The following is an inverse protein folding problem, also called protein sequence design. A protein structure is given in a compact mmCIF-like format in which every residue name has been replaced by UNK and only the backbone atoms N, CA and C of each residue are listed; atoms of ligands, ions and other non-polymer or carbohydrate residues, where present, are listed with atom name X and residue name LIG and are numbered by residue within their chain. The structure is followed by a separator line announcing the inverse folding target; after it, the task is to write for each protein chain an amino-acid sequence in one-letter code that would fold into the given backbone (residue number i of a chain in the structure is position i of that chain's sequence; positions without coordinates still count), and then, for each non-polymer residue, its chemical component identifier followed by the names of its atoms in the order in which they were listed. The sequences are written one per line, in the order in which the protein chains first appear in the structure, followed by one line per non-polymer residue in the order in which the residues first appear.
data_IF_370724819049
#
_entry.id   IF_370724819049
#
_cell.length_a   1.000
_cell.length_b   1.000
_cell.length_c   1.000
_cell.angle_alpha   90.00
_cell.angle_beta   90.00
_cell.angle_gamma   90.00
#
_symmetry.space_group_name_H-M   'P 1'
#
loop_
_entity.id
_entity.type
_entity.pdbx_description
1 polymer ?
#
# COMPACT_ATOMS: atom_id res chain seq x y z
N UNK A 1 -3.60 17.44 3.96
CA UNK A 1 -2.35 17.46 3.25
C UNK A 1 -2.46 17.17 1.91
N UNK A 2 -2.61 18.74 0.86
CA UNK A 2 -2.59 17.99 -0.54
C UNK A 2 -1.03 18.11 -1.21
N UNK A 3 -0.82 16.76 -1.03
CA UNK A 3 0.60 16.02 -1.45
C UNK A 3 0.35 16.18 -3.00
N UNK A 4 0.05 17.03 -3.76
CA UNK A 4 -0.24 16.79 -5.26
C UNK A 4 1.05 17.44 -6.08
N UNK A 5 1.50 17.50 -7.14
CA UNK A 5 2.37 17.81 -8.01
C UNK A 5 1.47 19.22 -8.13
N UNK A 6 3.24 20.16 -8.06
CA UNK A 6 3.13 21.57 -7.98
C UNK A 6 2.58 22.29 -6.70
N UNK A 7 2.61 21.49 -5.45
CA UNK A 7 2.12 22.05 -4.07
C UNK A 7 3.00 21.37 -2.99
N UNK A 8 4.38 22.51 -2.76
CA UNK A 8 5.49 22.10 -2.28
C UNK A 8 5.29 21.93 -0.91
N UNK A 9 4.32 22.84 0.06
CA UNK A 9 4.24 22.62 1.42
C UNK A 9 3.35 21.56 1.48
N UNK A 10 2.76 21.00 0.73
CA UNK A 10 1.71 20.00 0.92
C UNK A 10 2.10 18.98 0.95
N UNK A 11 3.78 18.56 -0.02
CA UNK A 11 4.37 17.50 -0.71
C UNK A 11 5.38 17.48 0.93
N UNK A 12 5.70 18.60 1.10
CA UNK A 12 6.35 18.60 2.49
C UNK A 12 6.12 17.72 4.22
N UNK A 13 4.57 18.46 4.17
CA UNK A 13 3.97 17.98 5.05
C UNK A 13 3.73 16.41 5.00
N UNK A 14 3.27 15.92 3.97
CA UNK A 14 3.02 14.56 3.98
C UNK A 14 4.47 13.74 4.08
N UNK A 15 5.69 14.08 3.88
CA UNK A 15 7.03 13.64 3.61
C UNK A 15 7.34 13.45 4.83
N UNK A 16 7.19 14.70 6.00
CA UNK A 16 7.23 14.84 7.18
C UNK A 16 6.61 14.10 8.22
N UNK A 17 5.43 13.92 7.92
CA UNK A 17 4.57 13.41 8.87
C UNK A 17 4.57 11.48 8.22
N UNK A 18 4.97 11.90 7.21
CA UNK A 18 5.27 10.10 7.67
C UNK A 18 7.00 9.13 7.86
N UNK A 19 7.57 10.00 7.41
CA UNK A 19 8.91 10.14 7.98
C UNK A 19 8.87 10.05 9.67
N UNK A 20 8.31 10.75 10.51
CA UNK A 20 7.98 11.30 11.67
C UNK A 20 7.58 10.18 12.44
N UNK A 21 6.43 9.25 11.65
CA UNK A 21 5.44 8.32 12.49
C UNK A 21 6.90 7.38 12.36
N UNK A 22 7.28 6.33 10.99
CA UNK A 22 8.18 5.68 11.09
C UNK A 22 9.37 5.72 11.52
N UNK A 23 9.70 6.44 11.61
CA UNK A 23 11.07 7.13 12.30
C UNK A 23 10.38 6.47 14.32
N UNK A 24 9.45 7.01 14.62
CA UNK A 24 8.45 7.23 16.17
C UNK A 24 8.52 5.42 16.24
N UNK A 25 8.29 4.72 15.30
CA UNK A 25 8.26 2.90 15.21
C UNK A 25 9.78 2.39 15.12
N UNK A 26 11.06 2.98 15.22
CA UNK A 26 12.01 2.26 15.02
C UNK A 26 12.56 2.15 13.19
N UNK A 27 12.22 2.68 12.27
CA UNK A 27 12.31 2.15 11.13
C UNK A 27 13.44 3.29 11.01
N UNK A 28 14.78 2.64 10.25
CA UNK A 28 15.87 3.18 9.53
C UNK A 28 15.18 4.05 8.13
N UNK A 29 15.22 5.35 7.91
CA UNK A 29 14.66 6.22 6.65
C UNK A 29 15.22 6.57 5.74
N UNK A 30 15.83 6.33 4.73
CA UNK A 30 16.47 7.04 3.30
C UNK A 30 15.39 7.47 2.84
N UNK A 31 15.30 8.63 2.23
CA UNK A 31 14.73 10.04 1.23
C UNK A 31 15.66 9.70 0.20
N UNK A 32 15.63 9.51 -1.14
CA UNK A 32 16.14 10.03 -2.12
C UNK A 32 15.63 10.42 -3.28
N UNK A 33 16.73 11.24 -3.82
CA UNK A 33 16.07 11.74 -5.22
C UNK A 33 15.86 13.23 -4.78
N UNK A 34 15.68 13.81 -4.02
CA UNK A 34 15.01 15.28 -3.43
C UNK A 34 15.85 16.19 -4.40
N UNK A 35 17.06 15.79 -4.97
CA UNK A 35 17.46 17.29 -6.47
C UNK A 35 16.49 16.68 -7.47
N UNK A 36 16.54 16.01 -8.01
CA UNK A 36 15.36 15.48 -9.13
C UNK A 36 13.71 15.76 -8.95
N UNK A 37 13.10 15.71 -7.53
CA UNK A 37 11.69 15.56 -7.54
C UNK A 37 11.44 16.48 -6.28
N UNK A 38 10.35 16.96 -6.39
CA UNK A 38 9.57 17.49 -4.92
C UNK A 38 8.83 16.76 -4.33
N UNK A 39 8.81 15.41 -4.78
CA UNK A 39 8.08 14.25 -4.48
C UNK A 39 8.84 12.95 -4.22
N UNK A 40 9.78 13.27 -3.57
CA UNK A 40 11.09 11.85 -3.40
C UNK A 40 10.29 10.41 -3.04
N UNK A 41 10.75 9.40 -3.48
CA UNK A 41 10.64 8.10 -2.68
C UNK A 41 11.28 7.89 -1.41
N UNK A 42 10.64 7.74 0.07
CA UNK A 42 11.19 7.14 0.96
C UNK A 42 11.21 5.92 1.00
N UNK A 43 12.17 5.64 1.37
CA UNK A 43 12.56 3.80 1.66
C UNK A 43 12.53 3.74 3.20
N UNK A 44 12.30 3.20 4.16
CA UNK A 44 11.80 2.96 5.30
C UNK A 44 12.09 1.45 5.43
N UNK A 45 13.27 0.91 6.55
CA UNK A 45 13.95 -0.23 7.04
C UNK A 45 13.40 -1.00 8.43
N UNK A 46 12.97 -1.95 8.43
CA UNK A 46 12.14 -2.75 9.92
C UNK A 46 13.15 -3.82 9.91
N UNK A 47 14.10 -3.91 10.85
CA UNK A 47 14.67 -5.43 10.65
C UNK A 47 14.42 -6.41 11.28
N UNK A 48 12.82 -6.28 11.97
CA UNK A 48 12.27 -7.25 12.41
C UNK A 48 12.39 -7.67 13.40
N UNK A 49 11.58 -9.00 14.29
CA UNK A 49 11.58 -9.31 15.51
C UNK A 49 10.82 -10.36 15.42
N UNK A 50 12.23 -11.44 16.24
CA UNK A 50 11.44 -13.06 15.88
C UNK A 50 11.02 -13.61 14.88
N UNK A 51 11.87 -13.43 13.70
CA UNK A 51 11.54 -14.11 12.05
C UNK A 51 12.58 -13.75 11.57
N UNK A 52 12.35 -14.87 10.45
CA UNK A 52 13.45 -14.57 9.38
C UNK A 52 12.94 -13.93 8.63
N UNK A 53 11.51 -13.79 8.26
CA UNK A 53 11.07 -13.70 6.86
C UNK A 53 11.26 -12.16 6.62
N UNK A 54 10.87 -12.00 4.95
CA UNK A 54 11.72 -10.40 4.75
C UNK A 54 10.31 -10.39 3.73
N UNK A 55 9.59 -9.03 3.69
CA UNK A 55 8.70 -8.24 2.98
C UNK A 55 8.78 -7.10 2.54
N UNK A 56 8.05 -6.94 1.44
CA UNK A 56 8.54 -5.54 0.69
C UNK A 56 6.78 -5.40 0.47
N UNK A 57 6.93 -3.72 1.36
CA UNK A 57 5.28 -3.16 1.19
C UNK A 57 5.74 -2.02 0.69
N UNK A 58 4.50 -2.02 -1.03
CA UNK A 58 4.59 -0.64 -1.36
C UNK A 58 3.33 0.17 -0.88
N UNK A 59 3.35 1.63 -1.48
CA UNK A 59 2.32 2.17 -0.85
C UNK A 59 2.75 3.39 -1.41
N UNK A 60 2.19 4.72 -1.24
CA UNK A 60 2.83 6.09 -1.95
C UNK A 60 1.75 7.46 -1.17
N UNK A 61 2.28 8.08 -0.94
CA UNK A 61 1.85 9.66 -0.42
C UNK A 61 1.37 10.82 -1.06
N UNK A 62 1.68 10.80 -2.36
CA UNK A 62 1.35 11.63 -3.39
C UNK A 62 -0.12 11.20 -3.54
N UNK A 63 -1.25 12.20 -4.45
CA UNK A 63 -2.43 12.01 -4.60
C UNK A 63 -2.87 12.91 -5.84
N UNK A 64 -3.80 12.07 -6.52
CA UNK A 64 -4.61 13.01 -7.62
C UNK A 64 -4.91 14.33 -7.70
N UNK A 65 -4.22 15.22 -8.68
CA UNK A 65 -5.25 16.79 -8.59
C UNK A 65 -6.65 16.40 -8.29
N UNK A 66 -6.98 17.79 -8.26
CA UNK A 66 -8.73 18.08 -8.31
C UNK A 66 -9.36 18.74 -9.43
N UNK A 67 -9.62 18.50 -10.63
CA UNK A 67 -10.04 19.30 -11.23
C UNK A 67 -11.27 20.18 -10.88
N UNK A 68 -12.27 20.48 -9.91
CA UNK A 68 -13.11 21.32 -9.88
C UNK A 68 -13.72 20.86 -8.63
N UNK A 69 -13.97 22.09 -7.46
CA UNK A 69 -13.96 21.97 -5.88
C UNK A 69 -16.25 21.53 -5.85
N UNK A 70 -15.96 22.12 -6.91
CA UNK A 70 -17.85 22.64 -6.73
C UNK A 70 -18.70 21.22 -6.73
N UNK A 71 -18.31 19.80 -6.90
CA UNK A 71 -18.72 18.71 -6.81
C UNK A 71 -18.36 17.42 -6.03
N UNK A 72 -18.03 18.23 -5.02
CA UNK A 72 -17.47 17.13 -3.60
C UNK A 72 -18.68 17.65 -2.87
N UNK A 73 -18.90 16.22 -2.26
CA UNK A 73 -20.36 16.38 -0.72
C UNK A 73 -19.50 16.54 0.47
N UNK A 74 -18.21 16.85 0.30
CA UNK A 74 -17.15 17.24 1.77
C UNK A 74 -17.20 18.55 0.98
N UNK A 75 -16.91 19.57 2.35
CA UNK A 75 -17.14 21.08 2.34
C UNK A 75 -15.88 21.41 1.41
N UNK A 76 -14.52 20.64 1.50
CA UNK A 76 -13.07 20.40 0.94
C UNK A 76 -12.78 19.65 0.09
N UNK A 77 -12.14 19.01 -1.25
CA UNK A 77 -11.56 18.04 -1.32
C UNK A 77 -10.32 17.18 -0.83
N UNK A 78 -9.48 18.10 0.26
CA UNK A 78 -8.23 17.81 0.90
C UNK A 78 -8.54 17.49 2.47
N UNK A 79 -10.17 17.73 2.86
CA UNK A 79 -10.26 17.73 4.10
C UNK A 79 -10.76 16.74 5.03
N UNK A 80 -10.46 15.74 5.18
CA UNK A 80 -11.01 14.50 5.91
C UNK A 80 -12.74 14.56 6.16
N UNK A 81 -13.82 14.22 5.84
CA UNK A 81 -14.91 14.20 6.34
C UNK A 81 -15.36 13.10 6.61
N UNK A 82 -16.56 12.88 7.93
CA UNK A 82 -17.20 11.40 8.10
C UNK A 82 -18.43 12.10 7.90
N UNK A 83 -19.14 10.60 6.70
CA UNK A 83 -20.54 11.49 6.31
C UNK A 83 -21.02 9.78 6.26
N UNK A 84 -22.00 9.89 7.49
CA UNK A 84 -22.77 8.49 7.72
C UNK A 84 -21.85 7.41 7.72
N UNK A 85 -20.60 7.11 8.52
CA UNK A 85 -19.67 6.18 8.11
C UNK A 85 -18.79 6.30 6.88
N UNK A 86 -18.97 6.92 6.25
CA UNK A 86 -17.84 7.25 5.00
C UNK A 86 -16.81 8.12 5.23
N UNK A 87 -16.10 7.77 4.62
CA UNK A 87 -15.09 8.82 5.30
C UNK A 87 -14.77 9.66 3.78
N UNK A 88 -14.17 10.89 3.29
CA UNK A 88 -14.26 11.40 1.95
C UNK A 88 -13.53 12.16 2.09
N UNK A 89 -12.46 12.71 0.94
CA UNK A 89 -11.09 13.32 0.78
C UNK A 89 -10.41 12.80 -0.23
N UNK A 90 -9.81 13.38 -0.73
CA UNK A 90 -8.59 13.49 -2.22
C UNK A 90 -7.41 12.26 -1.69
N UNK A 91 -7.27 11.09 -2.08
CA UNK A 91 -6.49 10.22 -1.79
C UNK A 91 -6.89 9.32 -0.20
N UNK A 92 -8.37 9.43 0.18
CA UNK A 92 -8.45 8.18 1.15
C UNK A 92 -8.37 6.84 0.56
N UNK A 93 -8.69 6.98 -0.29
CA UNK A 93 -9.11 5.35 -1.40
C UNK A 93 -7.27 5.22 -1.85
N UNK A 94 -6.99 5.92 -2.49
CA UNK A 94 -5.62 6.23 -3.25
C UNK A 94 -4.50 7.37 -2.88
N UNK A 95 -3.63 6.22 -2.11
CA UNK A 95 -3.40 5.58 -0.81
C UNK A 95 -3.96 5.99 0.23
N UNK A 96 -3.87 7.22 1.02
CA UNK A 96 -3.74 7.62 2.11
C UNK A 96 -3.99 7.00 3.54
N UNK A 97 -5.73 6.50 2.93
CA UNK A 97 -6.70 5.53 4.53
C UNK A 97 -5.48 4.16 4.04
N UNK A 98 -5.20 3.27 3.19
CA UNK A 98 -4.74 2.06 3.18
C UNK A 98 -3.22 2.14 3.92
N UNK A 99 -2.66 3.42 3.43
CA UNK A 99 -1.13 3.54 4.27
C UNK A 99 -1.01 3.80 5.51
N UNK A 100 -2.18 5.11 6.16
CA UNK A 100 -2.75 4.85 7.21
C UNK A 100 -3.05 3.58 7.90
N UNK A 101 -3.50 3.15 7.83
CA UNK A 101 -4.18 1.64 8.25
C UNK A 101 -3.29 0.76 8.38
N UNK A 102 -2.27 0.61 7.74
CA UNK A 102 -1.02 -0.33 7.58
C UNK A 102 -0.21 0.34 8.51
N UNK A 103 0.41 1.69 8.42
CA UNK A 103 1.38 2.47 9.73
C UNK A 103 0.73 1.87 11.17
N UNK A 104 -0.69 2.22 11.32
CA UNK A 104 -1.32 1.62 12.51
C UNK A 104 -0.69 0.23 12.69
N UNK A 105 -1.61 -0.57 12.01
CA UNK A 105 -1.21 -1.82 12.14
C UNK A 105 0.08 -2.11 12.86
N UNK A 106 1.42 -1.57 12.24
CA UNK A 106 2.68 -1.86 12.24
C UNK A 106 3.04 -1.37 13.89
N UNK A 107 2.35 -0.12 13.80
CA UNK A 107 2.41 0.75 15.98
C UNK A 107 1.45 -0.57 16.49
N UNK A 108 0.93 -0.91 16.36
CA UNK A 108 0.41 -2.24 17.08
C UNK A 108 0.58 -3.56 17.03
N UNK A 109 1.10 -4.37 15.83
CA UNK A 109 2.24 -5.36 16.50
C UNK A 109 3.44 -4.83 16.95
N UNK A 110 4.22 -3.69 17.08
CA UNK A 110 5.47 -3.21 17.41
C UNK A 110 5.28 -3.27 18.34
N UNK A 111 4.20 -2.49 19.65
CA UNK A 111 3.22 -2.81 20.88
C UNK A 111 3.38 -3.88 21.95
N UNK A 112 3.44 -4.63 20.78
CA UNK A 112 2.15 -6.02 21.13
C UNK A 112 3.17 -7.36 21.40
N UNK A 113 4.86 -6.82 21.62
CA UNK A 113 5.94 -7.74 21.19
C UNK A 113 5.59 -8.99 20.95
N UNK A 114 4.87 -8.91 19.25
CA UNK A 114 4.62 -9.76 18.26
C UNK A 114 5.81 -10.38 17.36
N UNK A 115 5.99 -11.57 16.44
CA UNK A 115 6.57 -11.53 15.61
C UNK A 115 6.49 -10.69 14.42
N UNK A 116 7.36 -9.60 13.87
CA UNK A 116 7.09 -9.12 13.10
C UNK A 116 8.66 -9.38 11.75
N UNK A 117 7.97 -9.85 10.44
CA UNK A 117 9.14 -9.84 9.77
C UNK A 117 10.73 -8.87 9.28
N UNK A 118 11.18 -8.63 8.71
CA UNK A 118 12.27 -7.68 7.82
C UNK A 118 11.58 -7.33 7.15
N UNK A 119 11.24 -6.03 7.31
CA UNK A 119 10.53 -5.11 6.13
C UNK A 119 11.13 -4.14 5.34
N UNK A 120 11.23 -4.08 4.38
CA UNK A 120 11.10 -3.01 2.99
C UNK A 120 10.01 -2.53 3.01
N UNK A 121 9.81 -1.05 3.06
CA UNK A 121 8.61 -0.30 2.81
C UNK A 121 9.12 0.95 2.04
N UNK A 122 8.89 0.65 0.63
CA UNK A 122 8.57 1.26 -0.34
C UNK A 122 7.31 2.52 -0.95
N UNK A 123 7.78 3.79 -0.68
CA UNK A 123 6.96 4.52 -0.31
C UNK A 123 7.17 5.74 -1.48
N UNK A 124 6.18 5.38 -2.73
CA UNK A 124 6.09 6.16 -3.93
C UNK A 124 5.92 7.86 -3.58
N UNK A 125 6.39 8.84 -4.31
CA UNK A 125 5.50 10.36 -4.44
C UNK A 125 5.26 10.72 -5.41
N UNK A 126 5.50 9.78 -6.58
CA UNK A 126 5.52 10.50 -8.17
C UNK A 126 4.39 9.55 -8.56
N UNK A 127 3.90 8.14 -7.69
CA UNK A 127 2.85 6.83 -8.61
C UNK A 127 1.35 8.04 -9.32
N UNK A 128 1.27 9.13 -8.64
CA UNK A 128 0.43 10.09 -9.88
C UNK A 128 0.58 10.43 -10.91
N UNK A 129 2.26 10.55 -11.13
CA UNK A 129 2.40 11.29 -12.41
C UNK A 129 2.23 10.55 -13.45
N UNK A 130 1.58 11.14 -14.23
CA UNK A 130 1.29 10.23 -15.88
C UNK A 130 2.22 10.66 -17.05
N UNK A 131 3.31 11.61 -16.49
CA UNK A 131 4.38 11.96 -17.47
C UNK A 131 5.51 12.06 -16.99
N UNK A 132 6.55 11.28 -17.44
CA UNK A 132 8.21 11.67 -17.40
C UNK A 132 8.52 10.40 -16.55
N UNK A 133 9.80 10.13 -16.77
CA UNK A 133 10.13 9.03 -15.91
C UNK A 133 10.40 9.56 -14.75
N UNK A 134 9.70 8.09 -13.77
CA UNK A 134 9.74 8.52 -11.89
C UNK A 134 10.80 8.01 -12.02
N UNK A 135 11.25 8.70 -10.40
CA UNK A 135 12.50 8.03 -9.96
C UNK A 135 12.65 6.57 -9.58
N UNK A 136 11.53 6.25 -8.70
CA UNK A 136 10.80 5.09 -8.76
C UNK A 136 11.43 3.89 -9.26
N UNK A 137 11.55 4.14 -10.96
CA UNK A 137 12.09 2.73 -11.78
C UNK A 137 13.34 2.93 -11.30
N UNK A 138 14.55 3.80 -11.17
CA UNK A 138 15.96 3.34 -11.42
C UNK A 138 15.82 3.13 -9.40
N UNK A 139 15.41 3.42 -8.58
CA UNK A 139 15.63 3.29 -7.18
C UNK A 139 15.03 1.93 -6.97
N UNK A 140 13.95 1.41 -7.43
CA UNK A 140 13.28 0.15 -7.32
C UNK A 140 14.75 -1.10 -7.69
N UNK A 141 14.67 -0.99 -8.92
CA UNK A 141 15.74 -1.81 -9.93
C UNK A 141 16.94 -2.39 -8.67
N UNK A 142 17.56 -1.35 -7.77
CA UNK A 142 18.57 -1.53 -7.02
C UNK A 142 18.01 -2.13 -5.59
N UNK A 143 17.23 -1.28 -4.84
CA UNK A 143 16.50 -1.79 -3.44
C UNK A 143 15.99 -3.43 -3.56
N UNK A 144 15.04 -3.53 -4.39
CA UNK A 144 14.22 -4.47 -4.73
C UNK A 144 15.13 -6.07 -4.45
N UNK A 145 16.25 -5.87 -5.25
CA UNK A 145 17.22 -7.30 -5.38
C UNK A 145 18.35 -6.98 -4.32
N UNK A 146 18.31 -5.84 -3.52
CA UNK A 146 19.66 -6.06 -2.24
C UNK A 146 18.73 -6.23 -1.65
N UNK A 147 17.47 -6.16 -1.52
CA UNK A 147 16.83 -6.53 0.02
C UNK A 147 16.27 -8.02 -0.02
N UNK A 148 15.90 -8.31 -1.28
CA UNK A 148 15.90 -9.92 -1.43
C UNK A 148 14.18 -10.59 -1.02
N UNK A 149 13.76 -10.01 -0.52
CA UNK A 149 12.36 -10.73 -0.20
C UNK A 149 11.22 -11.26 -1.27
N UNK A 150 11.13 -11.91 -0.88
CA UNK A 150 10.24 -13.20 -1.48
C UNK A 150 8.46 -12.95 -1.63
N UNK A 151 7.93 -11.74 -0.71
CA UNK A 151 6.53 -11.36 -1.07
C UNK A 151 6.69 -10.19 -0.65
N UNK A 152 5.54 -9.19 -1.63
CA UNK A 152 5.59 -8.10 -2.26
C UNK A 152 3.99 -7.81 -1.94
N UNK A 153 3.52 -6.80 -1.07
CA UNK A 153 2.35 -6.63 -0.83
C UNK A 153 2.00 -5.17 -1.31
N UNK A 154 0.37 -4.75 -1.84
CA UNK A 154 0.01 -3.68 -2.33
C UNK A 154 -1.34 -3.49 -1.51
N UNK A 155 -1.71 -2.35 -1.67
CA UNK A 155 -3.22 -1.98 -1.00
C UNK A 155 -4.46 -2.44 -2.21
N UNK A 156 -3.99 -3.48 -3.45
CA UNK A 156 -4.91 -3.25 -4.21
C UNK A 156 -5.52 -4.39 -3.46
N UNK A 157 -6.59 -4.72 -3.75
CA UNK A 157 -8.05 -5.66 -3.43
C UNK A 157 -9.27 -4.68 -3.13
N UNK A 158 -10.31 -5.49 -3.17
CA UNK A 158 -11.84 -5.22 -3.33
C UNK A 158 -12.87 -5.59 -2.46
N UNK A 159 -13.95 -4.90 -1.97
CA UNK A 159 -14.93 -5.36 -1.06
C UNK A 159 -15.96 -5.56 -2.57
N UNK A 160 -16.52 -6.33 -2.75
CA UNK A 160 -17.41 -6.40 -3.46
C UNK A 160 -18.79 -6.23 -2.40
N UNK A 161 -19.65 -5.10 -2.58
CA UNK A 161 -20.67 -4.45 -2.33
C UNK A 161 -21.82 -5.00 -2.07
N UNK A 162 -22.14 -6.41 -3.06
CA UNK A 162 -23.56 -6.99 -3.05
C UNK A 162 -23.32 -8.13 -2.28
N UNK A 163 -22.38 -8.25 -2.23
CA UNK A 163 -21.72 -10.10 -1.58
C UNK A 163 -20.95 -9.44 0.20
N UNK A 164 -20.38 -8.82 0.34
CA UNK A 164 -19.50 -8.23 1.00
C UNK A 164 -18.29 -9.04 1.27
N UNK A 165 -18.11 -9.86 0.29
CA UNK A 165 -16.75 -10.71 -0.24
C UNK A 165 -15.65 -10.03 -0.33
N UNK A 166 -14.51 -10.00 0.42
CA UNK A 166 -13.30 -9.48 0.31
C UNK A 166 -12.51 -10.14 -0.73
N UNK A 167 -12.09 -9.44 -1.56
CA UNK A 167 -11.39 -10.22 -2.82
C UNK A 167 -10.06 -9.66 -2.49
N UNK A 168 -9.17 -11.00 -2.71
CA UNK A 168 -7.32 -10.43 -2.45
C UNK A 168 -6.97 -11.25 -3.87
N UNK A 169 -5.34 -10.64 -3.98
CA UNK A 169 -4.82 -10.27 -5.21
C UNK A 169 -4.12 -11.55 -5.25
N UNK A 170 -3.72 -12.39 -5.62
CA UNK A 170 -2.18 -13.86 -5.62
C UNK A 170 -1.38 -13.32 -6.87
N UNK A 171 -0.69 -13.11 -7.28
CA UNK A 171 0.17 -13.20 -8.56
C UNK A 171 1.21 -13.29 -8.45
N UNK A 172 2.14 -13.80 -9.53
CA UNK A 172 3.53 -13.80 -9.35
C UNK A 172 4.27 -13.46 -11.09
N UNK A 173 5.04 -13.24 -11.81
CA UNK A 173 5.87 -12.89 -13.10
C UNK A 173 6.05 -14.47 -13.44
N UNK A 174 6.31 -15.17 -13.20
CA UNK A 174 6.87 -16.71 -13.84
C UNK A 174 6.05 -17.79 -13.13
N UNK A 175 5.64 -17.83 -12.01
CA UNK A 175 4.86 -18.64 -11.32
C UNK A 175 3.36 -19.17 -11.46
N UNK A 176 3.11 -20.30 -11.92
CA UNK A 176 1.58 -20.90 -12.24
C UNK A 176 0.90 -20.39 -10.87
N UNK A 177 -0.51 -20.40 -11.01
CA UNK A 177 -1.79 -20.03 -10.38
C UNK A 177 -1.33 -21.41 -9.24
N UNK A 178 -1.18 -22.67 -10.17
CA UNK A 178 -1.26 -23.81 -8.89
C UNK A 178 -0.03 -24.12 -8.16
N UNK A 179 0.93 -23.32 -8.45
CA UNK A 179 2.57 -22.76 -7.68
C UNK A 179 1.87 -21.60 -6.38
N UNK A 180 1.37 -21.08 -6.72
CA UNK A 180 0.62 -19.97 -6.04
C UNK A 180 -0.40 -20.63 -4.51
N UNK A 181 -1.26 -22.05 -4.92
CA UNK A 181 -1.32 -21.98 -4.26
C UNK A 181 -1.51 -22.32 -2.70
N UNK A 182 -0.33 -22.57 -2.40
CA UNK A 182 0.19 -22.66 -0.94
C UNK A 182 -0.09 -21.69 -0.10
N UNK A 183 0.11 -20.35 -0.50
CA UNK A 183 -0.36 -18.81 0.05
C UNK A 183 -1.36 -18.86 -0.08
N UNK A 184 -2.36 -19.70 0.09
CA UNK A 184 -3.45 -19.34 0.36
C UNK A 184 -4.17 -19.67 2.11
N UNK A 185 -3.27 -20.42 2.69
CA UNK A 185 -3.40 -20.60 3.62
C UNK A 185 -3.33 -19.61 4.50
N UNK A 186 -1.91 -18.91 4.37
CA UNK A 186 -1.41 -17.49 5.04
C UNK A 186 -2.64 -16.17 4.64
N UNK A 187 -3.00 -16.69 3.11
CA UNK A 187 -4.38 -15.24 2.93
C UNK A 187 -5.68 -15.90 3.71
N UNK A 188 -5.87 -17.00 3.64
CA UNK A 188 -7.32 -17.44 4.66
C UNK A 188 -6.98 -17.27 6.15
N UNK A 189 -5.62 -17.70 6.57
CA UNK A 189 -5.53 -17.45 7.90
C UNK A 189 -5.73 -15.31 8.59
N UNK A 190 -5.22 -14.97 7.90
CA UNK A 190 -5.22 -13.24 7.97
C UNK A 190 -6.51 -12.67 7.51
N UNK A 191 -7.13 -12.69 6.28
CA UNK A 191 -8.39 -12.25 5.91
C UNK A 191 -10.21 -13.25 6.21
N UNK A 192 -11.20 -12.33 6.07
CA UNK A 192 -12.04 -13.34 6.60
C UNK A 192 -12.49 -13.92 5.12
N UNK A 193 -12.61 -15.05 5.17
CA UNK A 193 -13.39 -15.91 4.36
C UNK A 193 -12.64 -15.16 2.53
N UNK A 194 -11.15 -15.04 2.41
CA UNK A 194 -11.15 -14.15 1.16
C UNK A 194 -11.74 -14.89 -0.01
N UNK A 195 -12.08 -14.24 -1.89
CA UNK A 195 -12.11 -14.70 -2.68
C UNK A 195 -10.45 -14.62 -3.04
N UNK A 196 -10.11 -15.55 -3.91
CA UNK A 196 -8.58 -15.26 -4.36
C UNK A 196 -8.33 -15.18 -5.61
N UNK A 197 -7.91 -14.36 -6.04
CA UNK A 197 -8.07 -13.86 -7.98
C UNK A 197 -6.85 -13.57 -8.07
N UNK A 198 -6.39 -14.88 -8.93
CA UNK A 198 -4.75 -15.15 -9.50
C UNK A 198 -4.56 -13.77 -10.30
N UNK A 199 -4.21 -12.56 -10.35
CA UNK A 199 -3.59 -10.97 -10.56
C UNK A 199 -3.01 -10.42 -9.89
N UNK A 200 -2.22 -9.15 -10.84
CA UNK A 200 -2.14 -8.04 -10.12
C UNK A 200 -3.03 -6.88 -10.11
N UNK A 201 -2.50 -5.89 -9.85
CA UNK A 201 -3.31 -4.63 -10.43
C UNK A 201 -3.64 -4.50 -11.62
N UNK A 202 -4.43 -4.23 -12.00
CA UNK A 202 -4.64 -3.53 -13.78
C UNK A 202 -4.32 -1.87 -13.86
N UNK A 203 -3.46 -1.61 -14.09
CA UNK A 203 -2.62 -0.59 -13.95
C UNK A 203 -3.02 0.24 -15.58
N UNK A 204 -3.76 1.36 -15.72
CA UNK A 204 -4.22 2.05 -17.23
C UNK A 204 -3.18 1.61 -18.67
N UNK A 205 -1.83 1.46 -17.99
CA UNK A 205 -0.43 1.14 -18.95
C UNK A 205 0.05 0.23 -18.85
N UNK A 206 -0.58 -0.63 -17.78
CA UNK A 206 0.39 -2.01 -17.56
C UNK A 206 1.64 -2.07 -16.71
N UNK A 207 2.25 -3.55 -16.49
CA UNK A 207 2.62 -3.79 -15.56
C UNK A 207 4.43 -2.61 -15.72
N UNK A 208 4.52 -2.18 -16.95
CA UNK A 208 5.52 -1.06 -17.01
C UNK A 208 5.39 0.17 -16.63
N UNK A 209 4.47 0.57 -16.32
CA UNK A 209 4.18 1.62 -15.78
C UNK A 209 3.38 1.79 -14.16
N UNK A 210 3.90 0.75 -13.46
CA UNK A 210 4.23 0.36 -12.20
C UNK A 210 5.46 0.06 -11.68
N UNK A 211 5.93 0.93 -10.97
CA UNK A 211 7.64 0.86 -10.60
C UNK A 211 7.81 -0.80 -9.51
N UNK A 212 6.92 -0.99 -9.02
CA UNK A 212 7.04 -1.95 -8.24
C UNK A 212 6.43 -3.17 -9.24
N UNK A 213 5.44 -2.92 -10.05
CA UNK A 213 5.11 -4.51 -10.72
C UNK A 213 6.30 -4.84 -11.54
N UNK A 214 7.21 -3.70 -12.30
CA UNK A 214 8.20 -3.40 -13.22
C UNK A 214 9.38 -4.08 -12.60
N UNK A 215 9.79 -3.87 -11.43
CA UNK A 215 10.96 -4.41 -10.88
C UNK A 215 10.76 -5.40 -10.00
N UNK A 216 9.66 -6.32 -10.09
CA UNK A 216 9.66 -7.58 -9.61
C UNK A 216 10.03 -8.92 -9.52
N UNK A 217 10.67 -9.46 -9.09
CA UNK A 217 11.92 -10.55 -8.96
C UNK A 217 10.75 -11.91 -9.90
N UNK A 218 11.23 -12.85 -10.90
CA UNK A 218 10.61 -13.27 -11.50
C UNK A 218 9.94 -14.41 -10.48
N UNK A 219 10.38 -15.08 -9.63
CA UNK A 219 9.83 -15.96 -8.78
C UNK A 219 9.22 -15.26 -7.47
N UNK A 220 8.90 -14.07 -7.17
CA UNK A 220 8.27 -13.24 -6.24
C UNK A 220 6.32 -13.72 -6.12
N UNK A 221 6.05 -13.17 -5.10
CA UNK A 221 4.70 -13.86 -4.76
C UNK A 221 3.91 -12.01 -4.45
N UNK A 222 3.76 -11.69 -5.37
CA UNK A 222 2.79 -10.40 -5.05
C UNK A 222 1.50 -10.65 -4.86
N UNK A 223 1.06 -9.83 -3.88
CA UNK A 223 -0.01 -10.25 -3.09
C UNK A 223 -1.06 -8.64 -2.91
N UNK A 224 -2.12 -8.95 -2.98
CA UNK A 224 -2.94 -7.50 -2.82
C UNK A 224 -4.40 -7.80 -2.09
N UNK A 225 -4.73 -6.84 -0.81
CA UNK A 225 -6.07 -6.46 -0.31
C UNK A 225 -6.17 -5.52 -0.13
N UNK A 226 -7.24 -4.46 0.34
CA UNK A 226 -7.31 -3.10 0.50
C UNK A 226 -9.06 -3.25 1.09
N UNK A 227 -9.30 -2.26 1.44
CA UNK A 227 -10.41 -1.50 2.19
C UNK A 227 -11.38 -1.12 0.97
N UNK A 228 -11.30 -1.18 -0.23
CA UNK A 228 -11.72 -0.24 -1.33
C UNK A 228 -12.69 -1.39 -1.93
N UNK A 229 -14.14 -0.37 -2.08
CA UNK A 229 -15.19 -0.93 -2.87
C UNK A 229 -15.77 -0.13 -4.22
N UNK A 230 -16.91 -0.75 -4.65
CA UNK A 230 -17.47 -0.18 -5.85
C UNK A 230 -17.70 1.75 -5.79
N UNK A 231 -17.40 2.02 -4.39
CA UNK A 231 -18.14 3.66 -4.37
C UNK A 231 -16.94 4.24 -4.11
N UNK A 232 -15.67 3.84 -4.23
CA UNK A 232 -14.24 4.43 -3.21
C UNK A 232 -14.07 5.44 -3.81
N UNK A 233 -14.49 6.01 -5.68
CA UNK A 233 -14.38 7.05 -6.68
C UNK A 233 -12.85 8.01 -6.77
N UNK A 234 -11.88 6.72 -6.37
CA UNK A 234 -10.60 6.76 -6.71
C UNK A 234 -10.23 7.73 -8.58
N UNK A 235 -9.56 8.46 -8.33
CA UNK A 235 -9.25 9.80 -9.16
C UNK A 235 -10.52 10.71 -9.67
N UNK A 236 -11.46 10.47 -9.09
CA UNK A 236 -12.55 11.56 -9.64
C UNK A 236 -13.11 12.27 -7.51
N UNK A 237 -14.30 12.74 -8.04
CA UNK A 237 -14.84 13.53 -6.91
C UNK A 237 -15.62 12.57 -5.92
N UNK A 238 -15.91 12.97 -4.88
CA UNK A 238 -16.21 11.58 -3.52
C UNK A 238 -15.77 11.15 -3.54
N UNK A 239 -14.56 10.93 -3.75
CA UNK A 239 -13.29 9.83 -3.38
C UNK A 239 -13.03 9.62 -2.02
N UNK A 240 -13.51 8.23 -1.57
CA UNK A 240 -14.58 7.89 -0.09
C UNK A 240 -13.53 6.58 0.50
N UNK A 241 -13.77 6.53 1.28
CA UNK A 241 -14.17 5.04 2.28
C UNK A 241 -14.88 4.56 3.17
N UNK A 242 -15.32 3.25 3.36
CA UNK A 242 -16.16 2.77 4.09
C UNK A 242 -15.68 2.81 5.28
N UNK A 243 -15.62 2.90 6.43
CA UNK A 243 -15.15 3.14 8.00
C UNK A 243 -14.30 2.09 8.22
N UNK A 244 -15.99 0.99 8.20
CA UNK A 244 -15.39 -0.23 8.88
C UNK A 244 -14.67 -1.13 8.34
N UNK A 245 -14.64 -0.90 6.88
CA UNK A 245 -14.26 -1.25 5.86
C UNK A 245 -12.46 -0.96 5.74
N UNK A 246 -12.25 0.08 6.44
CA UNK A 246 -11.02 0.48 6.25
C UNK A 246 -9.82 0.24 8.34
N UNK A 247 -11.10 0.13 9.12
CA UNK A 247 -10.89 -0.54 10.37
C UNK A 247 -10.52 -2.04 10.27
N UNK A 248 -11.23 -2.94 9.51
CA UNK A 248 -11.07 -3.88 8.92
C UNK A 248 -10.02 -4.08 8.32
N UNK A 249 -8.77 -3.36 7.77
CA UNK A 249 -8.11 -3.74 6.84
C UNK A 249 -6.82 -3.56 7.42
N UNK A 250 -6.88 -2.68 8.88
CA UNK A 250 -6.12 -2.39 9.75
C UNK A 250 -5.72 -3.42 10.52
N UNK A 251 -6.79 -4.03 10.79
CA UNK A 251 -6.49 -5.00 11.80
C UNK A 251 -6.02 -6.87 10.97
N UNK A 252 -6.74 -6.57 9.84
CA UNK A 252 -6.22 -7.55 8.90
C UNK A 252 -4.90 -7.66 8.54
N UNK A 253 -4.41 -6.46 8.13
CA UNK A 253 -2.61 -6.01 7.96
C UNK A 253 -2.31 -6.30 9.27
N UNK A 254 -2.41 -6.33 10.49
CA UNK A 254 -1.89 -6.71 11.31
C UNK A 254 -1.57 -8.48 11.64
N UNK A 255 -3.15 -8.73 11.25
CA UNK A 255 -2.72 -10.51 11.20
C UNK A 255 -1.88 -10.81 10.34
N UNK A 256 -2.31 -10.17 8.72
CA UNK A 256 -1.43 -11.17 7.90
C UNK A 256 0.20 -10.44 8.01
N UNK A 257 0.29 -10.04 8.68
CA UNK A 257 2.00 -9.34 9.11
C UNK A 257 2.37 -10.33 10.46
N UNK A 258 1.92 -10.73 11.17
CA UNK A 258 2.20 -11.42 12.34
C UNK A 258 1.57 -13.02 11.81
N UNK A 259 1.34 -13.50 11.12
CA UNK A 259 1.14 -14.73 10.27
C UNK A 259 1.90 -14.87 9.68
N UNK A 260 2.81 -14.24 8.82
CA UNK A 260 3.66 -14.20 7.73
C UNK A 260 4.93 -13.96 8.39
N UNK A 261 4.91 -13.15 9.46
CA UNK A 261 6.00 -13.93 10.21
C UNK A 261 6.41 -14.94 10.76
N UNK A 262 5.59 -15.92 10.91
CA UNK A 262 5.86 -17.16 11.09
C UNK A 262 5.89 -18.34 10.41
N UNK A 263 4.82 -17.35 9.10
CA UNK A 263 4.72 -18.80 7.78
C UNK A 263 5.72 -19.61 7.88
N UNK A 264 5.90 -20.63 7.21
CA UNK A 264 6.73 -21.46 6.20
C UNK A 264 6.32 -22.03 5.38
N UNK A 265 6.68 -21.85 3.79
CA UNK A 265 6.19 -21.92 2.57
C UNK A 265 6.36 -23.89 2.52
N UNK A 266 7.01 -24.45 3.43
CA UNK A 266 7.31 -26.20 3.23
C UNK A 266 6.24 -26.65 4.00
N UNK A 267 5.02 -26.35 3.81
CA UNK A 267 3.72 -27.76 4.13
C UNK A 267 2.81 -28.13 2.84
#
# INVERSE_FOLDING_TARGET
MPSVVGHPQGNIEAIAFVIKFLEGLGFDIRITDIEKTEQPTIIAHYPGRLSDNKIVIYGHYDVAPVKELNSWVSEEAFTLENINGRLYGRGIADNKGPLMARMIALKSLILSDKAIPEILWLIQGEEEITQGDRVAHDIFKDEIPAFGAPVYIEETGFNDLDSNTQIAFLWSPDKSDSELIPWHSLLESSLDSPRIEYRHLNKLNGIKACPLLYNLPKNAVYMGFGPNDRLHFIHRDNESLNENKLLKHQQQFEKFLANYALYNDES
#
